data_IF_995665311813
#
_entry.id   IF_995665311813
#
_cell.length_a   1.000
_cell.length_b   1.000
_cell.length_c   1.000
_cell.angle_alpha   90.00
_cell.angle_beta   90.00
_cell.angle_gamma   90.00
#
_symmetry.space_group_name_H-M   'P 1'
#
loop_
_entity.id
_entity.type
_entity.pdbx_description
1 polymer ?
#
# COMPACT_ATOMS: atom_id res chain seq x y z
N UNK A 1 -4.33 11.44 -11.05
CA UNK A 1 -5.20 11.96 -9.55
C UNK A 1 -3.73 11.68 -8.47
N UNK A 2 -3.84 12.55 -7.32
CA UNK A 2 -2.83 12.46 -6.51
C UNK A 2 -3.07 11.81 -5.13
N UNK A 3 -2.24 10.96 -4.47
CA UNK A 3 -2.55 10.43 -3.51
C UNK A 3 -3.82 10.53 -2.59
N UNK A 4 -3.30 11.92 -1.67
CA UNK A 4 -4.01 12.72 -0.93
C UNK A 4 -6.44 12.69 -1.59
N UNK A 5 -6.00 13.11 -3.11
CA UNK A 5 -7.45 13.11 -3.74
C UNK A 5 -7.87 11.68 -3.44
N UNK A 6 -7.08 10.70 -4.02
CA UNK A 6 -7.52 9.13 -3.94
C UNK A 6 -7.92 8.33 -2.76
N UNK A 7 -7.19 8.96 -1.37
CA UNK A 7 -7.65 8.44 0.06
C UNK A 7 -9.11 9.11 0.07
N UNK A 8 -9.54 10.56 -0.16
CA UNK A 8 -10.40 11.31 0.31
C UNK A 8 -11.81 10.77 -0.92
N UNK A 9 -11.38 10.69 -1.76
CA UNK A 9 -12.66 10.30 -3.35
C UNK A 9 -12.33 8.82 -3.47
N UNK A 10 -11.97 8.11 -3.24
CA UNK A 10 -11.87 6.63 -3.51
C UNK A 10 -12.63 5.46 -2.54
N UNK A 11 -13.27 4.78 -3.12
CA UNK A 11 -14.20 3.77 -2.33
C UNK A 11 -13.82 2.33 -2.57
N UNK A 12 -12.46 2.65 -3.55
CA UNK A 12 -11.72 1.28 -3.95
C UNK A 12 -10.67 1.38 -4.13
N UNK A 13 -9.17 0.82 -3.34
CA UNK A 13 -7.62 1.06 -3.91
C UNK A 13 -7.19 -0.11 -3.99
N UNK A 14 -6.68 -0.09 -5.13
CA UNK A 14 -5.55 -1.42 -5.95
C UNK A 14 -3.93 -1.12 -5.52
N UNK A 15 -3.32 -1.66 -4.82
CA UNK A 15 -2.15 -1.71 -4.12
C UNK A 15 -0.93 -2.42 -4.99
N UNK A 16 -0.57 -1.90 -6.49
CA UNK A 16 0.43 -2.99 -7.29
C UNK A 16 1.68 -2.16 -6.91
N UNK A 17 2.75 -2.81 -7.34
CA UNK A 17 4.03 -2.82 -7.29
C UNK A 17 5.10 -3.40 -7.25
N UNK A 18 6.76 -3.26 -6.88
CA UNK A 18 7.42 -4.26 -6.39
C UNK A 18 7.06 -4.41 -4.58
N UNK A 19 7.41 -5.20 -4.13
CA UNK A 19 7.34 -5.58 -2.90
C UNK A 19 8.28 -4.58 -2.17
N UNK A 20 8.00 -4.13 -0.82
CA UNK A 20 9.20 -3.61 -0.27
C UNK A 20 8.35 -2.76 1.34
N UNK A 21 9.59 -1.77 2.15
CA UNK A 21 9.16 -0.84 2.72
C UNK A 21 7.91 0.16 2.71
N UNK A 22 8.23 0.66 1.57
CA UNK A 22 7.38 1.59 0.71
C UNK A 22 5.81 1.22 0.51
N UNK A 23 5.95 -0.12 -0.04
CA UNK A 23 4.13 -0.89 -0.45
C UNK A 23 3.84 -1.13 1.11
N UNK A 24 4.46 -1.36 1.74
CA UNK A 24 4.14 -1.82 3.79
C UNK A 24 3.96 -0.32 4.49
N UNK A 25 4.79 0.64 4.37
CA UNK A 25 4.19 1.74 4.74
C UNK A 25 2.50 2.27 3.93
N UNK A 26 2.89 2.08 2.76
CA UNK A 26 1.41 2.89 2.11
C UNK A 26 0.50 2.04 2.93
N UNK A 27 0.08 0.72 2.73
CA UNK A 27 -0.66 -0.43 3.16
C UNK A 27 -1.28 0.00 4.57
N UNK A 28 -0.10 0.29 5.57
CA UNK A 28 -0.24 0.86 6.80
C UNK A 28 -0.96 2.27 6.93
N UNK A 29 -0.94 3.27 5.92
CA UNK A 29 -1.39 4.89 5.84
C UNK A 29 -2.48 4.50 5.37
N UNK A 30 -3.15 3.65 4.31
CA UNK A 30 -4.83 3.03 3.80
C UNK A 30 -5.47 2.87 5.23
N UNK A 31 -4.46 1.52 5.82
CA UNK A 31 -5.35 1.27 7.13
C UNK A 31 -5.83 2.22 8.42
N UNK A 32 -4.80 3.41 8.23
CA UNK A 32 -5.27 4.56 8.58
C UNK A 32 -6.51 5.58 8.57
N UNK A 33 -6.48 5.43 7.35
CA UNK A 33 -7.91 6.24 6.51
C UNK A 33 -8.79 5.32 5.82
N UNK A 34 -9.01 4.43 6.73
CA UNK A 34 -10.11 3.63 7.01
C UNK A 34 -10.52 2.63 5.86
N UNK A 35 -9.56 2.33 5.30
CA UNK A 35 -9.82 1.12 4.30
C UNK A 35 -9.60 -0.23 5.04
N UNK A 36 -10.42 -1.21 4.22
CA UNK A 36 -10.16 -2.81 4.75
C UNK A 36 -9.16 -3.25 4.28
N UNK A 37 -8.02 -3.67 4.45
CA UNK A 37 -6.96 -4.10 4.00
C UNK A 37 -6.98 -5.52 2.87
N UNK A 38 -7.48 -5.74 2.10
CA UNK A 38 -7.34 -7.16 1.83
C UNK A 38 -6.27 -7.24 0.88
N UNK A 39 -5.37 -8.55 1.62
CA UNK A 39 -4.40 -9.08 0.85
C UNK A 39 -4.71 -10.22 -0.71
N UNK A 40 -4.54 -9.98 -1.69
CA UNK A 40 -4.65 -11.01 -2.40
C UNK A 40 -3.52 -12.46 -2.76
N UNK A 41 -4.06 -13.48 -2.29
CA UNK A 41 -2.92 -14.93 -1.79
C UNK A 41 -2.20 -15.28 -2.86
N UNK A 42 -2.32 -15.03 -4.27
CA UNK A 42 -1.87 -14.45 -5.20
C UNK A 42 -2.11 -16.02 -6.24
N UNK A 43 -3.09 -16.46 -5.61
CA UNK A 43 -3.49 -17.60 -6.56
C UNK A 43 -4.49 -17.37 -7.55
N UNK A 44 -3.86 -17.63 -8.45
CA UNK A 44 -5.17 -17.53 -9.81
C UNK A 44 -6.17 -18.73 -10.15
N UNK A 45 -7.17 -18.58 -10.17
CA UNK A 45 -8.18 -19.66 -10.21
C UNK A 45 -7.90 -20.37 -11.52
N UNK A 46 -7.53 -21.72 -11.86
CA UNK A 46 -7.43 -22.30 -12.94
C UNK A 46 -8.28 -22.15 -13.94
N UNK A 47 -9.56 -22.29 -14.24
CA UNK A 47 -10.31 -21.73 -14.85
C UNK A 47 -11.00 -19.96 -15.33
N UNK A 48 -11.01 -19.47 -14.45
CA UNK A 48 -11.23 -17.77 -14.20
C UNK A 48 -10.07 -17.62 -13.53
N UNK A 49 -9.28 -16.82 -14.11
CA UNK A 49 -7.73 -16.46 -13.00
C UNK A 49 -8.35 -14.76 -12.76
N UNK A 50 -9.50 -14.25 -12.91
CA UNK A 50 -9.40 -12.94 -12.17
C UNK A 50 -11.05 -13.39 -11.36
N UNK A 51 -11.21 -14.47 -10.78
CA UNK A 51 -12.64 -14.77 -10.39
C UNK A 51 -12.01 -14.00 -8.95
N UNK A 52 -10.99 -14.77 -8.26
CA UNK A 52 -10.60 -14.37 -6.64
C UNK A 52 -10.71 -13.35 -6.35
N UNK A 53 -10.17 -12.27 -7.78
CA UNK A 53 -9.79 -10.68 -7.21
C UNK A 53 -11.69 -9.92 -7.44
N UNK A 54 -12.45 -10.57 -8.15
CA UNK A 54 -14.26 -9.82 -8.43
C UNK A 54 -14.51 -10.02 -7.25
N UNK A 55 -14.17 -11.28 -6.54
CA UNK A 55 -14.32 -11.55 -5.15
C UNK A 55 -14.58 -10.77 -4.05
N UNK A 56 -12.77 -10.60 -4.05
CA UNK A 56 -12.67 -9.22 -3.05
C UNK A 56 -12.64 -8.09 -3.41
N UNK A 57 -13.09 -7.35 -4.44
CA UNK A 57 -13.94 -6.38 -5.01
C UNK A 57 -15.30 -6.06 -4.53
N UNK A 58 -16.33 -7.14 -4.23
CA UNK A 58 -17.39 -7.43 -3.99
C UNK A 58 -17.88 -7.08 -2.61
N UNK A 59 -16.40 -7.01 -1.88
CA UNK A 59 -16.40 -6.50 -0.29
C UNK A 59 -16.95 -5.45 -0.14
N UNK A 60 -17.87 -4.80 0.98
CA UNK A 60 -18.67 -3.40 1.09
C UNK A 60 -18.00 -2.58 1.84
N UNK A 61 -17.64 -1.74 1.98
CA UNK A 61 -17.12 -0.39 2.62
C UNK A 61 -16.05 0.32 1.73
N UNK A 62 -15.08 0.62 2.71
CA UNK A 62 -14.01 0.84 1.28
C UNK A 62 -12.92 0.39 1.53
N UNK A 63 -11.98 -0.16 0.86
CA UNK A 63 -11.46 -1.59 0.29
C UNK A 63 -10.40 -1.11 -0.20
N UNK A 64 -9.18 -2.00 0.43
CA UNK A 64 -7.62 -1.20 -0.29
C UNK A 64 -7.67 -3.01 -0.63
N UNK A 65 -6.95 -3.74 -1.74
CA UNK A 65 -6.55 -4.98 -2.53
C UNK A 65 -5.06 -4.46 -2.03
N UNK A 66 -4.39 -5.36 -1.51
CA UNK A 66 -2.96 -5.19 -1.36
C UNK A 66 -2.63 -6.80 -2.46
N UNK A 67 -2.02 -6.09 -3.88
CA UNK A 67 -1.72 -7.04 -4.76
C UNK A 67 -2.78 -7.31 -5.65
N UNK A 68 -2.74 -7.68 -7.48
CA UNK A 68 -3.60 -8.13 -8.15
C UNK A 68 -3.21 -9.23 -9.11
N UNK A 69 -4.24 -8.72 -9.98
CA UNK A 69 -3.59 -9.83 -11.23
C UNK A 69 -2.59 -8.76 -12.07
N UNK A 70 -2.46 -7.71 -11.89
CA UNK A 70 -1.35 -6.79 -12.18
C UNK A 70 0.09 -7.43 -12.33
N UNK A 71 0.15 -8.17 -10.91
CA UNK A 71 1.00 -8.59 -10.96
C UNK A 71 1.64 -10.29 -11.82
N UNK A 72 0.70 -10.90 -12.13
CA UNK A 72 0.31 -11.77 -13.00
C UNK A 72 1.61 -11.58 -14.48
N UNK A 73 0.44 -10.16 -15.14
CA UNK A 73 1.08 -9.67 -15.58
C UNK A 73 2.46 -9.27 -16.58
N UNK A 74 2.64 -8.92 -15.09
CA UNK A 74 4.16 -8.11 -14.69
C UNK A 74 5.33 -9.14 -15.14
N UNK A 75 4.97 -10.26 -13.88
CA UNK A 75 6.29 -11.31 -13.50
C UNK A 75 5.64 -12.48 -13.84
N UNK A 76 4.19 -13.02 -14.79
CA UNK A 76 4.59 -13.89 -15.32
C UNK A 76 5.28 -14.28 -16.47
N UNK A 77 5.33 -13.13 -17.19
CA UNK A 77 6.64 -13.14 -18.64
C UNK A 77 7.42 -13.38 -18.14
N UNK A 78 8.24 -12.48 -17.63
CA UNK A 78 9.63 -12.30 -16.71
C UNK A 78 10.09 -13.78 -15.94
N UNK A 79 9.22 -14.19 -15.58
CA UNK A 79 9.53 -15.44 -14.55
C UNK A 79 9.05 -16.98 -15.65
N UNK A 80 8.19 -17.30 -16.78
CA UNK A 80 7.46 -18.05 -17.45
C UNK A 80 7.80 -17.86 -18.66
N UNK A 81 8.28 -16.68 -19.28
CA UNK A 81 7.87 -16.65 -20.65
C UNK A 81 6.57 -15.81 -21.01
N UNK A 82 5.48 -15.80 -20.14
CA UNK A 82 3.78 -16.32 -20.90
C UNK A 82 3.22 -15.72 -19.03
N UNK A 83 2.54 -14.96 -19.43
CA UNK A 83 1.10 -14.47 -18.52
C UNK A 83 -0.10 -16.09 -18.57
N UNK A 84 -0.24 -15.82 -17.51
CA UNK A 84 -1.85 -16.62 -17.26
C UNK A 84 -3.23 -15.80 -17.18
N UNK A 85 -2.62 -14.35 -17.29
CA UNK A 85 -4.04 -13.57 -17.55
C UNK A 85 -3.28 -12.77 -19.06
N UNK A 86 -4.59 -12.41 -19.70
CA UNK A 86 -4.89 -11.56 -20.79
C UNK A 86 -4.83 -10.07 -20.37
N UNK A 87 -4.18 -9.36 -21.28
CA UNK A 87 -4.47 -7.43 -21.06
C UNK A 87 -6.23 -8.03 -20.99
N UNK A 88 -7.35 -8.38 -21.88
CA UNK A 88 -8.26 -8.60 -21.65
C UNK A 88 -9.12 -8.32 -20.48
N UNK A 89 -8.90 -9.31 -19.74
CA UNK A 89 -9.14 -9.76 -18.32
C UNK A 89 -8.65 -8.69 -17.38
N UNK A 90 -6.95 -8.02 -17.74
CA UNK A 90 -7.15 -6.88 -16.97
C UNK A 90 -7.88 -5.37 -17.26
N UNK A 91 -7.87 -5.45 -17.92
CA UNK A 91 -9.06 -4.51 -18.39
C UNK A 91 -10.40 -4.28 -18.04
N UNK A 92 -10.77 -5.61 -17.99
CA UNK A 92 -11.77 -6.17 -17.31
C UNK A 92 -12.21 -5.83 -15.60
N UNK A 93 -10.51 -5.76 -15.14
CA UNK A 93 -10.42 -5.52 -13.43
C UNK A 93 -10.37 -4.22 -13.26
N UNK A 94 -9.32 -3.43 -14.03
CA UNK A 94 -9.51 -2.15 -14.17
C UNK A 94 -10.81 -1.29 -14.02
N UNK A 95 -11.83 -1.93 -15.08
CA UNK A 95 -12.93 -1.27 -15.54
C UNK A 95 -13.66 -1.47 -14.05
N UNK A 96 -13.79 -2.57 -13.92
CA UNK A 96 -14.27 -3.46 -12.26
C UNK A 96 -13.83 -2.21 -11.40
N UNK A 97 -12.72 -2.28 -10.97
CA UNK A 97 -12.22 -1.00 -10.03
C UNK A 97 -12.85 0.16 -10.07
N UNK A 98 -12.63 0.76 -11.37
CA UNK A 98 -13.22 2.53 -11.69
C UNK A 98 -15.08 2.13 -11.21
N UNK A 99 -15.81 1.14 -11.65
CA UNK A 99 -17.21 1.12 -11.28
C UNK A 99 -17.40 1.13 -9.69
N UNK A 100 -16.22 1.10 -8.80
CA UNK A 100 -16.76 1.27 -7.65
C UNK A 100 -16.20 2.31 -6.81
N UNK A 101 -15.52 3.50 -7.59
CA UNK A 101 -15.27 4.89 -7.36
C UNK A 101 -14.29 4.35 -6.64
N UNK A 102 -13.35 3.95 -7.59
CA UNK A 102 -11.88 3.14 -7.45
C UNK A 102 -10.77 3.60 -8.08
N UNK A 103 -9.58 3.53 -7.94
CA UNK A 103 -8.12 3.57 -8.81
C UNK A 103 -7.21 2.72 -8.29
N UNK A 104 -6.18 2.64 -9.31
CA UNK A 104 -4.62 1.89 -9.36
C UNK A 104 -4.44 2.49 -8.97
N UNK A 105 -2.96 2.08 -7.50
CA UNK A 105 -1.92 2.56 -7.41
C UNK A 105 -0.72 2.12 -8.00
N UNK A 106 -0.02 3.10 -8.39
CA UNK A 106 1.58 2.11 -8.21
C UNK A 106 2.81 3.03 -8.07
N UNK A 107 2.97 1.74 -6.97
CA UNK A 107 4.25 2.09 -6.38
C UNK A 107 5.39 1.79 -7.18
N UNK A 108 6.38 3.03 -7.07
CA UNK A 108 7.24 3.45 -7.82
C UNK A 108 8.32 3.12 -6.65
N UNK A 109 10.01 3.23 -7.56
CA UNK A 109 11.24 3.35 -6.23
C UNK A 109 11.69 2.20 -5.83
N UNK A 110 11.27 1.25 -5.21
CA UNK A 110 10.93 0.44 -4.30
C UNK A 110 12.25 -0.64 -4.47
N UNK A 111 12.37 -1.12 -5.66
CA UNK A 111 12.97 -1.88 -6.80
C UNK A 111 14.58 -1.97 -7.30
N UNK A 112 15.34 -2.37 -7.41
CA UNK A 112 16.30 -2.66 -8.33
C UNK A 112 16.32 -3.67 -9.41
N UNK A 113 15.34 -4.40 -9.55
CA UNK A 113 14.69 -4.87 -11.04
C UNK A 113 14.51 -4.04 -11.93
N UNK A 114 14.92 -3.05 -12.79
CA UNK A 114 14.44 -1.99 -13.89
C UNK A 114 13.85 -2.56 -14.74
N UNK A 115 13.61 -4.23 -14.88
CA UNK A 115 12.93 -4.96 -15.96
C UNK A 115 11.57 -4.92 -15.60
N UNK A 116 11.06 -5.46 -14.35
CA UNK A 116 10.13 -5.43 -13.46
C UNK A 116 9.49 -4.24 -13.85
N UNK A 117 10.47 -3.05 -13.05
CA UNK A 117 9.90 -1.59 -13.21
C UNK A 117 9.23 -0.95 -14.07
N UNK A 118 10.07 -1.17 -15.26
CA UNK A 118 9.68 -1.22 -16.58
C UNK A 118 8.22 -1.81 -17.46
N UNK A 119 7.72 -3.17 -16.76
CA UNK A 119 6.93 -3.65 -17.31
C UNK A 119 5.61 -3.26 -16.40
N UNK A 120 5.80 -2.82 -14.86
CA UNK A 120 4.76 -2.33 -14.55
C UNK A 120 4.66 -1.48 -15.25
N UNK A 121 5.37 -0.01 -15.36
CA UNK A 121 4.86 1.46 -16.01
C UNK A 121 4.26 0.91 -17.47
N UNK A 122 4.61 -0.35 -18.04
CA UNK A 122 3.99 -0.49 -19.54
C UNK A 122 2.24 -0.65 -19.16
N UNK A 123 2.14 -1.65 -18.30
CA UNK A 123 1.18 -2.31 -17.86
C UNK A 123 0.16 -0.70 -16.83
N UNK A 124 0.78 -0.38 -16.34
CA UNK A 124 -0.16 0.76 -15.24
C UNK A 124 -0.91 1.93 -16.97
N UNK A 125 0.45 2.45 -17.37
CA UNK A 125 0.11 3.20 -18.43
C UNK A 125 -1.09 2.62 -19.61
N UNK A 126 -1.09 1.34 -19.90
CA UNK A 126 -2.87 0.80 -20.72
C UNK A 126 -3.65 0.90 -19.62
N UNK A 127 -3.87 0.34 -18.13
CA UNK A 127 -4.75 0.34 -17.57
C UNK A 127 -5.17 1.36 -17.26
N UNK A 128 -4.11 3.01 -17.33
CA UNK A 128 -4.65 4.60 -16.90
C UNK A 128 -6.17 4.76 -17.96
N UNK A 129 -6.14 3.98 -19.08
CA UNK A 129 -7.30 4.26 -20.01
C UNK A 129 -8.81 3.50 -19.31
N UNK A 130 -9.17 2.82 -18.88
CA UNK A 130 -9.82 2.26 -18.76
C UNK A 130 -10.04 2.39 -16.54
N UNK A 131 -9.71 2.72 -15.77
CA UNK A 131 -9.06 3.35 -14.75
C UNK A 131 -8.60 4.41 -14.03
N UNK A 132 -9.16 4.83 -12.99
CA UNK A 132 -7.69 6.48 -12.41
C UNK A 132 -6.64 5.84 -11.71
N UNK A 133 -5.71 6.15 -12.43
CA UNK A 133 -4.41 5.46 -11.98
C UNK A 133 -3.23 6.96 -11.03
N UNK A 134 -2.73 6.05 -9.75
CA UNK A 134 -2.25 7.18 -9.08
C UNK A 134 -0.42 6.46 -9.07
N UNK A 135 0.00 7.66 -9.14
CA UNK A 135 1.83 6.95 -8.82
C UNK A 135 2.29 7.35 -7.70
N UNK A 136 2.57 6.79 -6.90
CA UNK A 136 3.36 6.53 -5.19
C UNK A 136 4.70 6.17 -5.56
N UNK A 137 5.68 7.24 -5.34
CA UNK A 137 7.12 7.42 -5.37
C UNK A 137 7.38 7.02 -3.76
N UNK A 138 8.33 6.03 -3.89
CA UNK A 138 8.86 5.83 -2.46
C UNK A 138 9.63 6.37 -2.00
N UNK A 139 10.65 7.49 -3.22
CA UNK A 139 12.15 8.04 -2.54
C UNK A 139 11.54 9.49 -2.11
N UNK A 140 10.01 9.82 -2.18
CA UNK A 140 10.08 11.21 -2.40
C UNK A 140 9.24 11.19 -1.24
N UNK A 141 8.29 10.44 -0.77
CA UNK A 141 7.94 10.07 0.69
C UNK A 141 8.85 9.53 2.02
N UNK A 142 10.09 9.37 1.69
CA UNK A 142 10.69 8.73 2.45
C UNK A 142 11.51 10.03 3.32
N UNK A 143 11.59 10.85 2.41
CA UNK A 143 12.54 12.44 2.09
C UNK A 143 11.58 13.35 3.23
N UNK A 144 10.28 13.15 3.52
CA UNK A 144 9.30 14.08 3.88
C UNK A 144 9.30 13.50 5.90
N UNK A 145 9.43 12.12 5.81
CA UNK A 145 9.44 11.56 7.11
C UNK A 145 10.41 11.68 7.80
N UNK A 146 11.73 11.79 7.37
CA UNK A 146 12.90 12.08 8.02
C UNK A 146 13.20 13.89 8.87
N UNK A 147 12.62 14.55 8.36
CA UNK A 147 12.40 16.08 8.47
C UNK A 147 11.83 16.27 9.51
N UNK A 148 10.72 15.38 10.39
CA UNK A 148 10.07 15.35 10.83
C UNK A 148 10.62 14.71 12.41
N UNK A 149 11.72 14.47 12.83
CA UNK A 149 12.45 13.91 13.84
C UNK A 149 12.94 15.18 14.84
N UNK A 150 11.66 15.11 15.97
CA UNK A 150 12.05 16.41 17.02
C UNK A 150 13.60 15.85 17.63
N UNK A 151 14.40 17.04 17.64
CA UNK A 151 15.35 17.01 18.06
C UNK A 151 15.71 17.25 19.60
N UNK A 152 16.10 15.58 20.13
CA UNK A 152 15.76 15.53 21.62
C UNK A 152 16.39 16.76 21.80
N UNK A 153 15.60 17.62 23.14
CA UNK A 153 16.23 18.74 23.81
C UNK A 153 17.21 17.89 25.11
N UNK A 154 18.10 18.71 25.68
CA UNK A 154 19.12 17.76 26.45
C UNK A 154 17.91 17.53 27.68
N UNK A 155 18.40 16.18 28.07
CA UNK A 155 17.93 15.44 29.25
C UNK A 155 17.56 16.51 30.47
N UNK A 156 16.69 16.65 31.15
CA UNK A 156 16.81 17.48 32.55
C UNK A 156 17.09 16.93 33.30
N UNK A 157 17.62 17.82 33.66
CA UNK A 157 18.31 17.41 35.37
C UNK A 157 17.86 16.20 36.47
N UNK A 158 18.65 15.61 36.88
CA UNK A 158 18.14 14.07 38.08
C UNK A 158 17.52 14.80 39.19
N UNK A 159 16.00 14.77 39.77
CA UNK A 159 15.38 15.52 40.61
C UNK A 159 16.61 15.39 42.39
N UNK A 160 16.69 16.60 43.37
CA UNK A 160 17.65 16.01 44.00
C UNK A 160 16.04 14.92 45.10
N UNK A 161 16.65 13.84 45.45
CA UNK A 161 16.61 13.04 46.43
C UNK A 161 15.83 13.80 47.63
N UNK A 162 14.50 13.61 47.97
CA UNK A 162 13.75 14.00 48.94
C UNK A 162 14.57 12.90 50.30
N UNK A 163 15.32 13.68 51.12
CA UNK A 163 15.41 12.66 52.31
C UNK A 163 14.68 12.42 53.16
N UNK A 164 14.05 11.33 53.70
CA UNK A 164 12.96 11.04 54.25
C UNK A 164 13.54 11.07 55.77
N UNK A 165 12.50 12.34 56.39
CA UNK A 165 12.88 12.14 58.26
C UNK A 165 11.88 10.87 58.65
N UNK A 166 13.14 10.13 59.21
CA UNK A 166 12.24 8.66 59.74
C UNK A 166 11.69 9.86 61.43
N UNK A 167 10.79 10.07 62.02
CA UNK A 167 9.85 10.28 62.88
C UNK A 167 9.70 8.83 63.62
N UNK A 168 10.41 8.92 64.92
CA UNK A 168 10.75 8.09 65.90
C UNK A 168 9.24 8.70 66.67
N UNK A 169 7.94 8.05 66.96
CA UNK A 169 7.42 7.94 67.74
C UNK A 169 7.31 7.40 69.28
N UNK A 170 7.97 8.00 69.94
CA UNK A 170 8.27 7.69 71.70
C UNK A 170 6.41 7.59 72.15
N UNK A 171 5.73 6.37 72.95
CA UNK A 171 5.29 6.29 73.46
C UNK A 171 5.44 5.90 75.09
N UNK A 172 5.11 6.67 75.62
CA UNK A 172 5.10 6.83 77.25
C UNK A 172 3.52 6.25 77.92
#
# INVERSE_FOLDING_TARGET
MILHQALAQCRTLVVEGPDGVARTALIAQLTRHGFVIRRSRGHLHHVDPIRPYRELLAAPGRLAVDGSIIHELVYGPLRRGRSRVTWIQALDFAEAVAERDGALIHVTGGTDDTEAAGAYERAFRTLAQHAPVVTFDARVEGEVGEAARPSHGPAPPPCPQLRRCTQTLTIG
#
